data_IF_530762058352
#
_entry.id   IF_530762058352
#
_cell.length_a   1.000
_cell.length_b   1.000
_cell.length_c   1.000
_cell.angle_alpha   90.00
_cell.angle_beta   90.00
_cell.angle_gamma   90.00
#
_symmetry.space_group_name_H-M   'P 1'
#
loop_
_entity.id
_entity.type
_entity.pdbx_description
1 polymer ?
#
# COMPACT_ATOMS: atom_id res chain seq x y z
N UNK A 1 -5.15 41.04 0.91
CA UNK A 1 -4.46 39.65 0.35
C UNK A 1 -3.62 40.45 -0.96
N UNK A 2 -2.30 39.79 -0.46
CA UNK A 2 -1.19 40.62 -1.72
C UNK A 2 -1.47 39.50 -3.31
N UNK A 3 -1.07 40.27 -4.04
CA UNK A 3 -1.20 39.67 -5.26
C UNK A 3 -0.63 38.10 -5.42
N UNK A 4 0.60 38.34 -4.84
CA UNK A 4 1.45 37.15 -4.55
C UNK A 4 1.06 36.17 -3.90
N UNK A 5 0.26 36.53 -2.61
CA UNK A 5 -0.30 36.05 -1.56
C UNK A 5 -1.63 35.06 -2.58
N UNK A 6 -2.24 35.64 -3.09
CA UNK A 6 -3.50 34.76 -4.27
C UNK A 6 -2.55 33.77 -5.06
N UNK A 7 -1.62 34.20 -5.68
CA UNK A 7 -0.68 33.38 -6.72
C UNK A 7 -0.47 31.72 -5.98
N UNK A 8 0.24 31.94 -4.76
CA UNK A 8 1.23 31.02 -3.90
C UNK A 8 -0.73 29.86 -3.89
N UNK A 9 -1.47 30.82 -2.97
CA UNK A 9 -2.95 29.95 -2.51
C UNK A 9 -3.01 29.38 -3.91
N UNK A 10 -3.27 29.51 -4.99
CA UNK A 10 -4.27 29.32 -6.00
C UNK A 10 -3.04 27.63 -6.65
N UNK A 11 -1.84 28.14 -6.56
CA UNK A 11 -0.50 26.87 -6.57
C UNK A 11 -0.95 25.83 -5.85
N UNK A 12 -0.83 25.83 -4.32
CA UNK A 12 -1.03 25.37 -3.08
C UNK A 12 -2.37 24.17 -3.74
N UNK A 13 -3.52 24.77 -4.13
CA UNK A 13 -4.85 24.45 -4.15
C UNK A 13 -4.72 22.79 -5.58
N UNK A 14 -3.99 23.91 -6.30
CA UNK A 14 -3.39 22.78 -7.83
C UNK A 14 -2.34 21.68 -7.39
N UNK A 15 -1.33 22.16 -6.45
CA UNK A 15 -0.76 20.73 -5.29
C UNK A 15 -1.47 19.51 -5.07
N UNK A 16 -2.21 20.05 -4.18
CA UNK A 16 -3.14 19.20 -3.16
C UNK A 16 -4.10 18.62 -4.46
N UNK A 17 -4.92 18.83 -5.24
CA UNK A 17 -5.04 18.60 -5.96
C UNK A 17 -4.69 17.16 -6.79
N UNK A 18 -3.58 17.56 -7.27
CA UNK A 18 -2.72 16.82 -8.20
C UNK A 18 -2.67 15.57 -7.01
N UNK A 19 -2.38 15.76 -5.96
CA UNK A 19 -1.66 15.05 -5.12
C UNK A 19 -2.95 14.13 -4.48
N UNK A 20 -3.66 14.33 -4.44
CA UNK A 20 -4.58 13.92 -4.01
C UNK A 20 -5.06 12.45 -4.92
N UNK A 21 -5.43 13.21 -6.47
CA UNK A 21 -5.14 12.56 -7.71
C UNK A 21 -4.04 11.11 -7.77
N UNK A 22 -2.97 11.71 -7.60
CA UNK A 22 -1.83 10.68 -7.85
C UNK A 22 -1.93 9.78 -6.49
N UNK A 23 -2.16 10.02 -5.74
CA UNK A 23 -2.53 9.22 -4.07
C UNK A 23 -3.52 8.05 -4.74
N UNK A 24 -4.64 8.66 -5.13
CA UNK A 24 -5.55 7.70 -5.03
C UNK A 24 -5.31 6.31 -6.44
N UNK A 25 -5.17 6.94 -7.24
CA UNK A 25 -4.58 6.63 -8.21
C UNK A 25 -3.46 5.32 -8.31
N UNK A 26 -2.27 5.57 -7.28
CA UNK A 26 -0.88 4.95 -7.06
C UNK A 26 -1.97 3.20 -5.79
N UNK A 27 -2.71 4.31 -4.88
CA UNK A 27 -3.23 3.42 -3.93
C UNK A 27 -4.13 2.35 -4.86
N UNK A 28 -4.88 2.75 -5.30
CA UNK A 28 -5.99 1.53 -6.21
C UNK A 28 -5.09 0.66 -7.29
N UNK A 29 -4.36 1.43 -7.57
CA UNK A 29 -2.95 -0.04 -8.20
C UNK A 29 -2.35 -1.00 -7.74
N UNK A 30 -2.06 -0.51 -6.45
CA UNK A 30 -1.54 -1.32 -5.70
C UNK A 30 -2.48 -2.11 -4.86
N UNK A 31 -3.20 -1.97 -4.59
CA UNK A 31 -4.43 -2.67 -3.88
C UNK A 31 -5.25 -3.60 -5.01
N UNK A 32 -4.93 -3.50 -6.66
CA UNK A 32 -5.13 -4.08 -7.50
C UNK A 32 -4.23 -5.05 -8.23
N UNK A 33 -3.09 -4.78 -7.40
CA UNK A 33 -1.74 -5.51 -8.19
C UNK A 33 -1.44 -6.74 -6.86
N UNK A 34 -1.83 -6.18 -5.86
CA UNK A 34 -1.57 -7.50 -4.48
C UNK A 34 -3.44 -8.02 -4.71
N UNK A 35 -4.62 -7.60 -5.34
CA UNK A 35 -5.88 -8.41 -5.38
C UNK A 35 -5.21 -9.61 -6.28
N UNK A 36 -4.75 -9.40 -7.45
CA UNK A 36 -4.73 -9.72 -8.62
C UNK A 36 -3.41 -10.90 -8.69
N UNK A 37 -2.60 -10.75 -7.56
CA UNK A 37 -1.48 -11.52 -7.26
C UNK A 37 -1.88 -12.84 -6.56
N UNK A 38 -3.14 -12.89 -5.91
CA UNK A 38 -2.90 -13.69 -4.70
C UNK A 38 -5.10 -14.84 -5.28
N UNK A 39 -5.58 -14.22 -6.45
CA UNK A 39 -6.34 -14.53 -6.64
C UNK A 39 -6.06 -16.34 -7.97
N UNK A 40 -6.03 -16.97 -6.58
CA UNK A 40 -5.72 -18.30 -7.07
C UNK A 40 -7.07 -19.03 -6.18
N UNK A 41 -7.18 -20.02 -6.97
CA UNK A 41 -8.55 -21.58 -6.39
C UNK A 41 -7.32 -22.69 -6.26
N UNK A 42 -7.00 -23.11 -4.96
CA UNK A 42 -6.40 -24.06 -4.49
C UNK A 42 -7.23 -25.36 -4.29
N UNK A 43 -7.60 -26.15 -4.69
CA UNK A 43 -8.46 -27.56 -4.55
C UNK A 43 -7.25 -28.90 -4.45
N UNK A 44 -7.40 -29.22 -2.99
CA UNK A 44 -6.54 -30.18 -2.46
C UNK A 44 -7.42 -31.41 -2.26
N UNK A 45 -7.57 -32.14 -3.07
CA UNK A 45 -8.20 -33.62 -2.93
C UNK A 45 -7.44 -34.53 -2.62
N UNK A 46 -6.39 -34.21 -2.62
CA UNK A 46 -5.46 -35.56 -1.55
C UNK A 46 -3.74 -35.29 -1.73
N UNK A 47 -3.00 -35.64 -1.19
CA UNK A 47 -1.49 -35.78 -0.89
C UNK A 47 -0.97 -35.17 -2.38
N UNK A 48 -1.41 -36.51 -2.96
CA UNK A 48 -0.78 -36.29 -4.56
C UNK A 48 -1.28 -35.71 -5.67
N UNK A 49 -3.02 -34.81 -5.12
CA UNK A 49 -3.68 -34.39 -5.71
C UNK A 49 -4.41 -32.92 -5.52
N UNK A 50 -2.66 -32.01 -5.86
CA UNK A 50 -3.64 -30.55 -5.65
C UNK A 50 -3.68 -29.83 -6.93
N UNK A 51 -4.59 -29.73 -7.01
CA UNK A 51 -5.49 -28.39 -8.36
C UNK A 51 -4.88 -26.97 -7.70
N UNK A 52 -4.25 -26.52 -8.35
CA UNK A 52 -4.06 -24.82 -8.56
C UNK A 52 -4.27 -24.19 -9.66
N UNK A 53 -5.82 -23.45 -9.67
CA UNK A 53 -6.24 -22.57 -11.10
C UNK A 53 -6.09 -21.08 -10.26
N UNK A 54 -5.77 -20.22 -11.31
CA UNK A 54 -5.62 -18.66 -11.49
C UNK A 54 -6.54 -18.38 -11.87
N UNK A 55 -7.31 -17.61 -10.67
CA UNK A 55 -8.66 -16.82 -11.02
C UNK A 55 -8.65 -15.13 -11.36
N UNK A 56 -7.72 -15.26 -12.32
CA UNK A 56 -7.77 -14.01 -13.55
C UNK A 56 -6.34 -14.09 -14.09
N UNK A 57 -6.06 -13.35 -14.62
CA UNK A 57 -4.49 -12.28 -15.55
C UNK A 57 -3.90 -11.73 -14.32
N UNK A 58 -2.75 -12.15 -14.90
CA UNK A 58 -1.65 -11.56 -13.84
C UNK A 58 -0.94 -10.59 -14.64
N UNK A 59 -0.74 -9.36 -14.27
CA UNK A 59 0.56 -8.83 -14.66
C UNK A 59 1.67 -9.12 -13.88
N UNK A 60 1.56 -10.08 -12.63
CA UNK A 60 2.85 -10.60 -12.45
C UNK A 60 3.54 -11.20 -13.04
N UNK A 61 4.95 -10.98 -13.49
CA UNK A 61 5.94 -12.06 -14.10
C UNK A 61 6.45 -12.74 -13.16
N UNK A 62 6.41 -12.37 -11.91
CA UNK A 62 7.39 -12.99 -10.33
C UNK A 62 6.41 -12.91 -9.36
N UNK A 63 6.77 -13.69 -8.67
CA UNK A 63 6.18 -14.62 -7.58
C UNK A 63 6.13 -13.10 -6.36
N UNK A 64 4.98 -13.10 -5.90
CA UNK A 64 5.06 -11.64 -4.72
C UNK A 64 6.29 -12.31 -3.63
N UNK A 65 5.89 -13.07 -2.69
CA UNK A 65 7.60 -13.93 -1.68
C UNK A 65 7.72 -15.35 -2.08
N UNK A 66 9.03 -15.05 -1.58
CA UNK A 66 10.00 -16.18 -1.42
C UNK A 66 10.05 -16.50 -0.38
N UNK A 67 9.62 -18.03 -0.77
CA UNK A 67 9.22 -18.96 0.94
C UNK A 67 10.18 -20.02 0.85
N UNK A 68 10.72 -20.53 2.21
CA UNK A 68 11.55 -21.77 2.51
C UNK A 68 10.26 -22.21 3.21
N UNK A 69 10.56 -23.79 3.24
CA UNK A 69 9.50 -25.14 3.69
C UNK A 69 10.39 -25.09 4.82
N UNK A 70 10.13 -25.09 6.26
CA UNK A 70 11.14 -25.63 7.36
C UNK A 70 10.37 -26.57 7.96
N UNK A 71 10.89 -27.72 7.97
CA UNK A 71 11.00 -28.97 9.18
C UNK A 71 11.20 -28.97 10.31
N UNK A 72 10.03 -28.99 11.14
CA UNK A 72 10.50 -28.48 12.77
C UNK A 72 10.67 -29.99 12.84
N UNK A 73 11.41 -30.02 14.91
CA UNK A 73 11.91 -31.33 14.93
C UNK A 73 10.42 -32.40 15.18
N UNK A 74 9.45 -31.84 15.74
CA UNK A 74 7.61 -32.27 16.21
C UNK A 74 7.32 -33.01 14.84
N UNK A 75 7.98 -32.53 13.42
CA UNK A 75 6.93 -33.40 12.09
C UNK A 75 6.78 -32.32 11.41
N UNK A 76 6.30 -30.95 12.09
CA UNK A 76 5.43 -29.98 11.51
C UNK A 76 6.16 -28.87 10.80
N UNK A 77 5.43 -28.55 9.30
CA UNK A 77 5.98 -28.00 8.49
C UNK A 77 6.01 -26.13 8.41
N UNK A 78 6.73 -25.62 8.86
CA UNK A 78 6.09 -24.36 8.34
C UNK A 78 6.70 -23.27 7.67
N UNK A 79 6.24 -22.16 7.11
CA UNK A 79 6.66 -21.46 6.24
C UNK A 79 7.47 -20.43 6.80
N UNK A 80 8.52 -20.28 6.43
CA UNK A 80 9.30 -19.07 6.53
C UNK A 80 10.60 -18.41 5.68
N UNK A 81 11.47 -17.98 6.22
CA UNK A 81 13.15 -17.32 5.29
C UNK A 81 13.97 -17.01 6.00
N UNK A 82 15.20 -17.83 5.60
CA UNK A 82 16.27 -17.36 6.20
C UNK A 82 16.49 -18.28 7.11
N UNK A 83 15.72 -19.78 7.11
CA UNK A 83 15.79 -20.97 8.38
C UNK A 83 14.79 -20.34 9.56
N UNK A 84 14.30 -19.02 9.16
CA UNK A 84 13.56 -18.61 10.65
C UNK A 84 11.87 -18.59 9.77
N UNK A 85 11.07 -19.26 10.61
CA UNK A 85 9.48 -19.42 10.87
C UNK A 85 8.83 -17.93 10.45
N UNK A 86 7.84 -17.83 9.53
CA UNK A 86 7.30 -16.64 9.30
C UNK A 86 5.26 -17.11 9.66
N UNK A 87 5.04 -16.30 10.73
CA UNK A 87 3.27 -16.90 10.90
C UNK A 87 2.57 -16.08 9.51
N UNK A 88 1.78 -16.40 9.32
CA UNK A 88 1.13 -16.09 7.98
C UNK A 88 0.69 -14.96 8.26
N UNK A 89 -0.21 -14.52 9.56
CA UNK A 89 -0.34 -12.99 9.85
C UNK A 89 0.33 -12.02 9.42
N UNK A 90 1.57 -12.46 9.53
CA UNK A 90 2.90 -11.74 9.07
C UNK A 90 3.16 -11.30 7.34
N UNK A 91 2.73 -12.46 6.83
CA UNK A 91 2.64 -12.10 5.47
C UNK A 91 1.24 -11.16 4.68
N UNK A 92 0.14 -11.14 5.28
CA UNK A 92 -1.07 -10.40 5.20
C UNK A 92 -0.82 -8.64 5.94
N UNK A 93 0.21 -8.78 6.71
CA UNK A 93 0.09 -7.66 7.48
C UNK A 93 1.20 -6.86 6.50
N UNK A 94 1.98 -7.53 5.97
CA UNK A 94 3.25 -6.95 5.71
C UNK A 94 2.59 -5.82 4.31
N UNK A 95 2.18 -6.23 3.06
CA UNK A 95 1.61 -5.28 2.17
C UNK A 95 0.55 -4.63 2.79
N UNK A 96 -0.43 -4.76 3.81
CA UNK A 96 -0.97 -4.05 4.54
C UNK A 96 -0.65 -3.01 4.70
N UNK A 97 0.65 -3.09 5.90
CA UNK A 97 1.31 -2.01 6.20
C UNK A 97 2.14 -1.35 5.54
N UNK A 98 2.67 -1.67 4.32
CA UNK A 98 3.35 -0.81 3.03
C UNK A 98 2.31 0.20 2.32
N UNK A 99 0.90 -0.05 2.97
CA UNK A 99 0.09 0.71 2.30
C UNK A 99 -0.60 1.72 3.14
N UNK A 100 -0.22 1.39 4.50
CA UNK A 100 -0.20 2.32 5.71
C UNK A 100 0.90 3.33 5.34
N UNK A 101 1.88 2.50 5.41
CA UNK A 101 2.85 3.63 5.51
C UNK A 101 3.19 4.55 4.12
N UNK A 102 2.73 4.15 2.68
CA UNK A 102 2.69 5.33 1.97
C UNK A 102 1.55 6.18 1.76
N UNK A 103 0.48 6.03 2.79
CA UNK A 103 -0.08 7.01 3.20
C UNK A 103 0.38 7.87 4.06
N UNK A 104 1.02 7.49 4.85
CA UNK A 104 1.79 8.37 6.51
C UNK A 104 2.92 9.25 5.31
N UNK A 105 3.48 8.72 4.66
CA UNK A 105 4.40 9.31 3.51
C UNK A 105 3.99 10.37 2.66
N UNK A 106 2.61 10.43 1.99
CA UNK A 106 1.64 11.60 0.87
C UNK A 106 1.34 13.00 2.32
N UNK A 107 0.53 11.92 3.27
CA UNK A 107 0.57 13.35 4.54
C UNK A 107 1.58 13.91 5.15
N UNK A 108 2.94 14.11 4.93
CA UNK A 108 3.77 14.90 5.10
C UNK A 108 4.38 15.68 4.15
N UNK A 109 3.90 16.15 3.05
CA UNK A 109 4.37 16.75 1.87
C UNK A 109 4.21 17.97 2.18
N UNK A 110 5.65 18.97 2.48
CA UNK A 110 5.34 20.44 2.72
C UNK A 110 4.37 21.25 1.74
N UNK A 111 4.11 22.48 2.09
CA UNK A 111 3.43 23.23 0.99
C UNK A 111 5.00 23.94 0.41
N UNK A 112 4.89 24.46 -0.95
CA UNK A 112 5.95 25.73 -1.50
C UNK A 112 6.15 26.76 -0.55
N UNK A 113 5.07 27.44 -0.36
CA UNK A 113 5.63 28.72 -0.14
C UNK A 113 7.09 28.84 1.13
N UNK A 114 7.39 28.55 1.94
CA UNK A 114 8.05 28.00 3.23
C UNK A 114 9.26 27.50 2.08
N UNK A 115 9.21 27.30 1.31
CA UNK A 115 10.61 26.45 0.11
C UNK A 115 10.89 27.14 -0.26
N UNK A 116 10.05 28.65 -1.29
CA UNK A 116 10.45 29.54 -2.08
C UNK A 116 10.67 30.84 -1.35
N UNK A 117 10.19 30.84 0.29
CA UNK A 117 9.96 32.73 0.36
C UNK A 117 10.84 32.53 1.33
N UNK A 118 12.17 32.52 0.96
CA UNK A 118 13.38 33.14 2.15
C UNK A 118 13.15 33.95 2.95
N UNK A 119 12.56 34.93 2.49
CA UNK A 119 12.24 36.29 4.38
C UNK A 119 11.52 36.79 4.55
N UNK A 120 10.56 35.31 4.93
CA UNK A 120 9.25 35.36 5.88
C UNK A 120 9.80 34.13 6.44
N UNK A 121 9.22 34.81 7.99
CA UNK A 121 9.27 34.15 9.41
C UNK A 121 8.08 33.12 9.41
N UNK A 122 8.00 31.99 8.96
CA UNK A 122 7.64 30.66 9.23
C UNK A 122 7.56 30.13 10.36
N UNK A 123 5.99 30.15 11.49
CA UNK A 123 6.12 30.00 12.96
C UNK A 123 5.36 28.36 13.03
N UNK A 124 5.36 27.94 11.85
CA UNK A 124 4.90 26.63 11.02
C UNK A 124 5.32 25.94 9.96
N UNK A 125 5.74 24.77 9.44
CA UNK A 125 5.37 24.05 8.16
C UNK A 125 4.53 23.71 7.60
N UNK A 126 3.35 24.13 6.94
CA UNK A 126 2.37 24.01 6.49
C UNK A 126 2.54 23.05 5.80
N UNK A 127 1.41 21.81 5.53
CA UNK A 127 1.50 20.57 4.79
C UNK A 127 0.10 20.64 4.06
N UNK A 128 0.78 20.09 2.64
CA UNK A 128 -0.33 19.90 1.53
C UNK A 128 -1.61 18.76 2.18
N UNK A 129 -2.90 19.44 1.63
CA UNK A 129 -4.42 18.62 1.86
C UNK A 129 -3.97 17.67 1.16
N UNK A 130 -3.80 16.32 1.89
CA UNK A 130 -3.79 15.09 0.76
C UNK A 130 -5.28 13.81 0.69
N UNK A 131 -4.94 13.12 0.80
CA UNK A 131 -5.96 11.90 1.03
C UNK A 131 -5.61 11.11 2.72
N UNK A 132 -6.60 10.93 3.06
CA UNK A 132 -6.46 11.22 4.42
C UNK A 132 -6.91 9.16 4.73
N UNK A 133 -6.47 8.57 5.75
CA UNK A 133 -6.43 7.08 5.87
C UNK A 133 -7.98 6.77 6.28
N UNK A 134 -8.71 7.76 7.20
CA UNK A 134 -9.98 7.64 7.59
C UNK A 134 -11.50 7.72 5.70
N UNK A 135 -10.90 8.22 5.04
CA UNK A 135 -11.43 8.11 3.82
C UNK A 135 -12.24 7.06 3.62
N UNK A 136 -13.54 6.98 3.06
CA UNK A 136 -14.26 5.60 2.91
C UNK A 136 -13.26 4.72 1.80
N UNK A 137 -13.20 5.42 0.56
CA UNK A 137 -12.23 5.23 -0.65
C UNK A 137 -11.65 4.00 -0.59
N UNK A 138 -10.00 4.87 0.66
CA UNK A 138 -9.09 4.37 1.33
C UNK A 138 -9.21 3.15 2.08
N UNK A 139 -10.04 3.33 2.80
CA UNK A 139 -10.88 2.12 4.02
C UNK A 139 -11.18 1.01 3.04
N UNK A 140 -11.89 1.29 1.75
CA UNK A 140 -12.36 0.16 1.15
C UNK A 140 -11.75 -0.76 0.24
N UNK A 141 -10.52 -0.04 -0.45
CA UNK A 141 -9.41 -0.46 -0.65
C UNK A 141 -8.24 -1.28 0.27
N UNK A 142 -8.36 -1.00 1.41
CA UNK A 142 -7.27 -1.38 2.26
C UNK A 142 -7.58 -2.88 2.65
N UNK A 143 -9.31 -2.53 3.44
CA UNK A 143 -9.97 -3.89 3.89
C UNK A 143 -10.06 -4.73 2.21
N UNK A 144 -10.52 -4.09 1.10
CA UNK A 144 -10.43 -5.55 -0.08
C UNK A 144 -9.22 -5.97 -0.38
N UNK A 145 -8.52 -5.10 0.01
CA UNK A 145 -6.94 -6.05 -0.20
C UNK A 145 -6.68 -7.08 0.76
N UNK A 146 -7.06 -6.79 2.38
CA UNK A 146 -6.58 -7.35 3.05
C UNK A 146 -8.11 -8.76 3.39
N UNK A 147 -8.91 -8.55 2.81
CA UNK A 147 -10.12 -9.83 2.16
C UNK A 147 -9.24 -10.40 1.54
N UNK A 148 -8.63 -10.33 0.32
CA UNK A 148 -8.15 -10.84 -0.70
C UNK A 148 -6.86 -11.56 -0.28
N UNK A 149 -5.94 -11.20 0.71
CA UNK A 149 -5.20 -11.98 1.15
C UNK A 149 -4.99 -13.18 2.20
N UNK A 150 -6.27 -12.91 2.68
CA UNK A 150 -6.62 -14.12 3.89
C UNK A 150 -7.40 -15.25 3.13
N UNK A 151 -7.47 -14.88 1.78
CA UNK A 151 -8.48 -16.58 0.72
C UNK A 151 -7.70 -17.47 0.38
#
# INVERSE_FOLDING_TARGET
>A
ISKLKKFMTMINFMMEDTLRFLAEDSLASYAGFISGAVSYQVKIDDIGRVENVRLGESLLKWPLFKLELILNRDGTVDIGSHGVPIPFDKLVEMPLALFDRALAAIADIPQLEPMVVDRVFWSSRPILASVHAEEARVKELREGMGRALRR
#
